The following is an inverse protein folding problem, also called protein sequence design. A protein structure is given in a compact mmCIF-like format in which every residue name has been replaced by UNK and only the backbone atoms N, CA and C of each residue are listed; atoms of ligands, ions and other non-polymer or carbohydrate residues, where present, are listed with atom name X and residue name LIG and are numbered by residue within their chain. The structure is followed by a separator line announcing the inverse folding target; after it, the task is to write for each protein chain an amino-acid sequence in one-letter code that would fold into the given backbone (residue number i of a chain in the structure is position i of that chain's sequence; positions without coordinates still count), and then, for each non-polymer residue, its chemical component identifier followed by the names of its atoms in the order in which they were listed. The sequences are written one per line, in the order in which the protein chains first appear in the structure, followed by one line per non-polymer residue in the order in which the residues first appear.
data_IF_330200322428
#
_entry.id   IF_330200322428
#
_cell.length_a   1.000
_cell.length_b   1.000
_cell.length_c   1.000
_cell.angle_alpha   90.00
_cell.angle_beta   90.00
_cell.angle_gamma   90.00
#
_symmetry.space_group_name_H-M   'P 1'
#
loop_
_entity.id
_entity.type
_entity.pdbx_description
1 polymer ?
#
# COMPACT_ATOMS: atom_id res chain seq x y z
N UNK A 1 6.65 -9.29 -0.54
CA UNK A 1 7.03 -8.22 0.57
C UNK A 1 8.84 -8.83 0.68
N UNK A 2 9.52 -8.20 0.74
CA UNK A 2 10.80 -7.83 0.83
C UNK A 2 11.21 -7.23 2.63
N UNK A 3 11.96 -8.03 3.14
CA UNK A 3 11.74 -7.23 4.81
C UNK A 3 10.75 -6.97 5.43
N UNK A 4 9.65 -7.63 5.19
CA UNK A 4 8.31 -6.75 5.67
C UNK A 4 7.89 -5.89 5.06
N UNK A 5 8.41 -5.65 4.04
CA UNK A 5 7.92 -4.40 3.26
C UNK A 5 7.08 -4.84 1.97
N UNK A 6 5.61 -4.13 2.08
CA UNK A 6 4.68 -4.42 0.85
C UNK A 6 5.06 -3.89 -0.54
N UNK A 7 5.47 -4.38 -1.53
CA UNK A 7 6.29 -3.64 -2.80
C UNK A 7 4.91 -3.86 -3.68
N UNK A 8 4.43 -2.71 -3.88
CA UNK A 8 2.60 -2.54 -4.62
C UNK A 8 3.71 -2.69 -5.77
N UNK A 9 4.72 -2.06 -6.21
CA UNK A 9 4.95 -2.01 -7.94
C UNK A 9 4.62 -3.54 -8.54
N UNK A 10 5.81 -4.46 -7.25
CA UNK A 10 5.93 -6.07 -7.89
C UNK A 10 4.96 -6.75 -7.66
N UNK A 11 3.87 -6.77 -8.31
CA UNK A 11 2.98 -7.18 -8.18
C UNK A 11 2.66 -8.01 -9.16
N UNK A 12 1.74 -9.69 -8.89
CA UNK A 12 1.41 -10.86 -9.81
C UNK A 12 -0.10 -10.32 -9.51
N UNK A 13 -0.40 -10.83 -10.79
CA UNK A 13 -2.03 -10.53 -10.62
C UNK A 13 -2.49 -11.85 -11.60
N UNK A 14 -3.42 -12.66 -10.35
CA UNK A 14 -4.43 -14.01 -11.10
C UNK A 14 -5.36 -13.64 -10.87
N UNK A 15 -6.11 -14.17 -11.90
CA UNK A 15 -7.43 -14.65 -12.15
C UNK A 15 -8.14 -16.05 -11.86
N UNK A 16 -8.89 -16.06 -10.48
CA UNK A 16 -9.44 -17.03 -10.46
C UNK A 16 -11.04 -17.92 -10.43
N UNK A 17 -11.48 -18.72 -11.34
CA UNK A 17 -12.70 -19.16 -11.30
C UNK A 17 -13.22 -19.33 -9.82
N UNK A 18 -14.51 -18.47 -10.04
CA UNK A 18 -15.28 -18.09 -8.52
C UNK A 18 -15.51 -19.75 -8.09
N UNK A 19 -16.43 -20.29 -8.90
CA UNK A 19 -16.65 -21.91 -8.57
C UNK A 19 -16.09 -22.80 -8.13
N UNK A 20 -14.91 -23.41 -8.80
CA UNK A 20 -13.73 -24.41 -8.68
C UNK A 20 -12.29 -23.68 -8.06
N UNK A 21 -12.57 -22.46 -7.86
CA UNK A 21 -11.12 -21.85 -7.44
C UNK A 21 -9.74 -21.89 -8.28
N UNK A 22 -10.39 -22.13 -9.75
CA UNK A 22 -9.11 -22.62 -10.59
C UNK A 22 -8.59 -21.42 -10.95
N UNK A 23 -6.91 -21.48 -11.21
CA UNK A 23 -6.34 -20.54 -11.79
C UNK A 23 -6.26 -20.20 -13.43
N UNK A 24 -7.23 -19.38 -13.76
CA UNK A 24 -7.50 -18.84 -15.21
C UNK A 24 -6.76 -18.69 -16.18
N UNK A 25 -6.13 -17.68 -15.23
CA UNK A 25 -5.22 -16.85 -15.91
C UNK A 25 -4.19 -16.05 -14.78
N UNK A 26 -2.82 -15.85 -15.56
CA UNK A 26 -2.08 -14.75 -14.08
C UNK A 26 -1.05 -13.98 -15.52
N UNK A 27 -0.67 -12.90 -14.77
CA UNK A 27 -0.10 -11.67 -15.02
C UNK A 27 0.83 -11.29 -14.38
N UNK A 28 1.98 -11.25 -14.58
CA UNK A 28 3.41 -11.44 -14.06
C UNK A 28 3.97 -10.28 -14.66
N UNK A 29 3.35 -9.65 -15.60
CA UNK A 29 4.50 -8.16 -16.31
C UNK A 29 4.73 -7.14 -15.22
N UNK A 30 3.91 -6.62 -14.54
CA UNK A 30 4.29 -5.52 -13.87
C UNK A 30 5.76 -5.86 -12.89
N UNK A 31 5.78 -7.46 -12.20
CA UNK A 31 6.50 -8.25 -11.74
C UNK A 31 7.88 -7.74 -12.56
N UNK A 32 7.77 -8.05 -13.63
CA UNK A 32 9.28 -8.34 -14.30
C UNK A 32 9.53 -6.54 -14.83
N UNK A 33 8.71 -5.74 -15.26
CA UNK A 33 9.13 -4.70 -15.20
C UNK A 33 9.52 -3.35 -14.41
N UNK A 34 9.28 -3.93 -13.00
CA UNK A 34 9.52 -3.06 -11.68
C UNK A 34 10.47 -3.91 -10.77
N UNK A 35 9.99 -5.25 -11.17
CA UNK A 35 11.46 -5.68 -9.82
C UNK A 35 12.85 -5.43 -9.80
N UNK A 36 13.53 -4.94 -9.25
CA UNK A 36 14.76 -4.37 -8.90
C UNK A 36 14.73 -4.00 -7.41
N UNK A 37 16.59 -3.91 -7.09
CA UNK A 37 17.29 -4.07 -5.62
C UNK A 37 16.70 -2.57 -5.36
N UNK A 38 16.42 -2.32 -4.24
CA UNK A 38 15.62 -1.06 -3.40
C UNK A 38 16.70 -0.80 -2.04
N UNK A 39 16.89 0.65 -2.17
CA UNK A 39 17.76 0.62 -0.64
C UNK A 39 16.40 1.45 0.01
N UNK A 40 16.06 0.87 0.85
CA UNK A 40 14.85 0.67 1.75
C UNK A 40 15.26 1.31 3.28
N UNK A 41 16.46 2.04 3.53
CA UNK A 41 17.00 2.39 4.58
C UNK A 41 16.60 4.30 4.67
N UNK A 42 17.45 4.50 5.61
CA UNK A 42 16.71 5.70 6.59
C UNK A 42 15.12 6.30 6.65
N UNK A 43 14.77 5.57 7.77
CA UNK A 43 13.38 5.88 7.99
C UNK A 43 13.23 6.38 9.23
N UNK A 44 12.30 7.41 9.37
CA UNK A 44 11.95 8.43 10.84
C UNK A 44 11.60 7.11 12.24
N UNK A 45 11.44 7.37 13.08
CA UNK A 45 10.53 7.24 13.71
C UNK A 45 8.91 6.50 13.22
N UNK A 46 8.54 5.27 13.42
CA UNK A 46 6.58 5.45 13.34
C UNK A 46 6.34 6.32 14.20
N UNK A 47 6.57 6.68 15.40
CA UNK A 47 6.03 7.80 15.92
C UNK A 47 6.14 9.02 15.14
N UNK A 48 6.99 9.41 14.60
CA UNK A 48 7.07 10.70 14.09
C UNK A 48 6.34 10.75 12.59
N UNK A 49 5.97 9.75 11.93
CA UNK A 49 5.52 9.47 10.77
C UNK A 49 3.37 9.34 11.21
N UNK A 50 3.38 8.71 12.82
CA UNK A 50 1.79 8.54 13.40
C UNK A 50 1.49 9.88 13.82
N UNK A 51 2.20 10.82 13.92
CA UNK A 51 2.27 12.24 14.42
C UNK A 51 1.67 13.31 12.89
N UNK A 52 2.39 12.60 11.60
CA UNK A 52 1.35 13.49 10.83
C UNK A 52 0.36 13.03 10.19
N UNK A 53 -0.47 12.05 10.65
CA UNK A 53 -1.82 11.82 10.82
C UNK A 53 -2.82 12.55 11.66
N UNK A 54 -4.01 13.01 11.51
CA UNK A 54 -4.77 13.80 11.77
C UNK A 54 -5.16 13.20 12.75
N UNK A 55 -5.71 13.74 13.88
CA UNK A 55 -5.81 13.13 15.35
C UNK A 55 -7.40 12.55 15.42
N UNK A 56 -8.59 12.96 14.49
CA UNK A 56 -9.47 12.24 14.38
C UNK A 56 -9.04 11.12 13.53
N UNK A 57 -8.15 10.37 13.59
CA UNK A 57 -8.09 9.22 12.87
C UNK A 57 -8.16 8.00 13.68
N UNK A 58 -8.65 7.19 13.53
CA UNK A 58 -8.24 5.66 14.46
C UNK A 58 -7.17 4.78 13.46
N UNK A 59 -6.53 5.04 14.02
CA UNK A 59 -5.57 3.58 13.13
C UNK A 59 -5.60 2.45 13.34
N UNK A 60 -5.89 1.28 12.90
CA UNK A 60 -5.97 0.38 12.92
C UNK A 60 -5.46 -0.98 12.50
N UNK A 61 -4.13 -0.75 11.36
CA UNK A 61 -2.99 -0.87 11.36
C UNK A 61 -1.84 -0.15 10.77
N UNK A 62 -0.80 -0.63 11.01
CA UNK A 62 0.61 0.34 10.12
C UNK A 62 0.98 -0.68 9.31
N UNK A 63 1.89 -0.48 8.56
CA UNK A 63 2.77 -1.48 7.85
C UNK A 63 3.57 -0.40 6.58
N UNK A 64 4.82 -1.17 6.42
CA UNK A 64 5.81 -0.34 5.57
C UNK A 64 5.63 -0.98 4.42
N UNK A 65 5.79 -0.12 3.14
CA UNK A 65 5.32 -0.20 2.21
C UNK A 65 6.05 0.83 0.63
N UNK A 66 6.09 0.21 -0.21
CA UNK A 66 6.81 0.90 -1.53
C UNK A 66 5.98 1.10 -2.28
N UNK A 67 4.95 2.55 -2.57
CA UNK A 67 3.97 2.78 -3.74
C UNK A 67 4.45 3.05 -4.90
N UNK A 68 3.80 3.21 -6.08
CA UNK A 68 3.89 3.76 -7.54
C UNK A 68 3.26 5.35 -7.24
N UNK A 69 4.28 5.95 -7.81
CA UNK A 69 3.66 7.63 -8.00
C UNK A 69 3.74 7.77 -9.24
N UNK A 70 3.06 8.87 -9.66
CA UNK A 70 3.19 9.46 -11.35
C UNK A 70 4.43 9.66 -11.57
N UNK A 71 4.60 9.45 -12.92
CA UNK A 71 6.12 9.40 -13.71
C UNK A 71 7.04 8.36 -13.19
N UNK A 72 6.14 7.30 -12.67
CA UNK A 72 7.40 6.14 -12.48
C UNK A 72 8.16 5.92 -11.27
N UNK A 73 7.98 6.89 -10.46
CA UNK A 73 8.80 7.54 -9.20
C UNK A 73 8.13 6.63 -8.36
N UNK A 74 8.68 5.80 -7.64
CA UNK A 74 8.62 5.06 -6.19
C UNK A 74 8.37 5.83 -5.10
N UNK A 75 7.78 5.68 -4.44
CA UNK A 75 7.96 6.17 -2.52
C UNK A 75 8.13 4.74 -1.16
N UNK A 76 9.14 5.11 -0.31
CA UNK A 76 8.98 4.38 0.62
C UNK A 76 8.48 5.32 1.68
N UNK A 77 7.38 4.43 2.49
CA UNK A 77 6.31 4.75 2.88
C UNK A 77 6.16 3.70 4.16
N UNK A 78 5.31 4.48 4.88
CA UNK A 78 4.41 3.77 6.01
C UNK A 78 3.29 3.70 5.51
N UNK A 79 2.58 3.09 5.30
CA UNK A 79 1.07 2.76 5.33
C UNK A 79 0.18 2.58 5.96
N UNK A 80 -0.69 3.31 6.74
CA UNK A 80 -1.61 3.27 7.44
C UNK A 80 -3.12 3.25 6.91
N UNK A 81 -3.20 2.31 7.47
CA UNK A 81 -5.15 1.76 7.58
C UNK A 81 -5.59 1.99 8.32
N UNK A 82 -6.47 3.44 8.23
CA UNK A 82 -7.29 4.28 9.05
C UNK A 82 -8.73 4.40 9.15
N UNK A 83 -9.58 4.62 10.09
CA UNK A 83 -11.14 4.86 10.13
C UNK A 83 -11.32 6.13 10.73
N UNK A 84 -12.15 6.73 9.64
CA UNK A 84 -12.96 8.11 10.02
C UNK A 84 -14.36 7.83 10.11
N UNK A 85 -14.78 7.90 10.95
CA UNK A 85 -16.72 8.18 10.98
C UNK A 85 -16.57 6.31 10.42
N UNK A 86 -17.32 6.18 9.68
CA UNK A 86 -17.69 5.03 8.83
C UNK A 86 -17.01 4.49 7.43
N UNK A 87 -16.31 5.18 7.12
CA UNK A 87 -14.88 5.44 6.58
C UNK A 87 -13.53 4.66 6.55
N UNK A 88 -13.17 3.98 5.99
CA UNK A 88 -11.31 3.03 6.24
C UNK A 88 -10.98 3.72 4.75
N UNK A 89 -9.39 4.49 5.04
CA UNK A 89 -8.86 4.96 4.36
C UNK A 89 -7.04 4.17 4.55
N UNK A 90 -6.84 4.05 3.54
CA UNK A 90 -5.28 3.72 3.48
C UNK A 90 -4.41 5.15 2.96
N UNK A 91 -3.47 6.05 4.00
CA UNK A 91 -2.95 6.85 3.88
C UNK A 91 -1.49 6.58 4.15
N UNK A 92 -0.25 6.96 3.11
CA UNK A 92 0.67 6.70 3.27
C UNK A 92 1.62 7.85 2.87
N UNK A 93 2.49 7.67 4.52
CA UNK A 93 3.02 8.60 4.79
C UNK A 93 4.53 8.48 4.51
N UNK A 94 5.57 9.15 3.65
CA UNK A 94 6.88 8.93 3.43
C UNK A 94 8.01 8.27 4.13
N UNK A 95 8.28 7.25 4.29
CA UNK A 95 9.18 6.82 5.79
C UNK A 95 10.63 7.75 5.62
N UNK A 96 11.24 8.48 4.88
CA UNK A 96 12.40 9.19 4.69
C UNK A 96 12.11 10.93 5.23
N UNK A 97 10.99 11.61 4.49
CA UNK A 97 10.65 12.49 5.32
C UNK A 97 9.64 12.90 5.77
N UNK A 98 8.57 12.24 6.34
CA UNK A 98 7.40 12.31 6.88
C UNK A 98 6.17 13.10 5.92
N UNK A 99 6.67 13.51 4.66
CA UNK A 99 5.59 14.11 3.79
C UNK A 99 4.43 12.87 3.62
N UNK A 100 3.02 13.39 3.44
CA UNK A 100 1.99 12.18 3.01
C UNK A 100 2.06 12.45 1.40
N UNK A 101 2.03 11.34 0.68
CA UNK A 101 2.35 10.85 -0.31
C UNK A 101 0.67 10.52 -0.80
N UNK A 102 0.17 9.63 -0.75
CA UNK A 102 -1.30 9.27 -1.59
C UNK A 102 -1.93 9.11 -0.06
N UNK A 103 -3.54 9.00 -0.52
CA UNK A 103 -4.41 8.95 0.68
C UNK A 103 -5.32 8.54 -0.53
N UNK A 104 -5.82 6.95 -0.16
CA UNK A 104 -6.88 5.90 -0.92
C UNK A 104 -8.10 5.56 0.04
N UNK A 105 -9.50 6.03 -0.49
CA UNK A 105 -10.45 5.58 -0.01
C UNK A 105 -10.22 3.82 -0.11
N UNK A 106 -11.02 3.41 1.13
CA UNK A 106 -11.23 1.96 1.18
C UNK A 106 -12.94 1.89 0.81
N UNK A 107 -13.31 1.26 -0.17
CA UNK A 107 -15.07 0.95 -0.79
C UNK A 107 -14.67 -0.54 -0.42
N UNK A 108 -15.68 -0.73 0.80
CA UNK A 108 -16.02 -2.13 0.70
C UNK A 108 -17.45 -2.40 -0.08
N UNK A 109 -16.99 -3.59 -0.97
CA UNK A 109 -18.70 -4.08 -1.59
C UNK A 109 -18.78 -5.41 -0.87
N UNK A 110 -19.69 -5.99 -1.30
CA UNK A 110 -20.05 -7.27 -1.63
C UNK A 110 -19.43 -8.91 -2.38
N UNK A 111 -18.54 -7.92 -3.17
CA UNK A 111 -17.55 -8.14 -4.02
C UNK A 111 -16.16 -8.36 -3.84
N UNK A 112 -15.76 -7.39 -2.53
CA UNK A 112 -14.22 -7.58 -1.74
C UNK A 112 -14.23 -6.03 -1.74
N UNK A 113 -12.75 -5.39 -1.62
CA UNK A 113 -13.00 -4.09 -0.91
C UNK A 113 -12.16 -3.61 -2.60
N UNK A 114 -12.24 -2.32 -2.76
CA UNK A 114 -11.67 -1.62 -3.93
C UNK A 114 -10.86 -0.17 -3.47
N UNK A 115 -9.55 -0.04 -4.19
CA UNK A 115 -9.18 1.43 -3.43
C UNK A 115 -10.03 2.75 -4.63
N UNK A 116 -10.20 3.49 -4.05
CA UNK A 116 -10.11 4.70 -5.07
C UNK A 116 -9.51 5.99 -4.50
#
# INVERSE_FOLDING_TARGET
EVDKVRIYPDKIRLTVGRDNGQILAYDSTPYWAFHHDRDLTNKIALAEARQKLRSDMQIKENRLAVISLPGWQEAFCYEFRVKKDDEEFLVYINAQNGVEEKIQRIIMSPRGEYLQ
#
